data_IF_269242771464
#
_entry.id   IF_269242771464
#
_cell.length_a   1.000
_cell.length_b   1.000
_cell.length_c   1.000
_cell.angle_alpha   90.00
_cell.angle_beta   90.00
_cell.angle_gamma   90.00
#
_symmetry.space_group_name_H-M   'P 1'
#
loop_
_entity.id
_entity.type
_entity.pdbx_description
1 polymer ?
#
# COMPACT_ATOMS: atom_id res chain seq x y z
N UNK A 1 -12.37 2.38 6.65
CA UNK A 1 -11.58 3.56 6.59
C UNK A 1 -12.82 4.60 6.17
N UNK A 2 -12.81 5.74 6.86
CA UNK A 2 -13.94 6.75 6.71
C UNK A 2 -13.24 8.05 6.67
N UNK A 3 -14.01 9.25 5.69
CA UNK A 3 -13.31 10.12 5.72
C UNK A 3 -14.70 11.45 5.58
N UNK A 4 -14.99 12.49 6.39
CA UNK A 4 -15.60 13.63 6.07
C UNK A 4 -14.94 14.68 4.93
N UNK A 5 -15.74 15.15 3.75
CA UNK A 5 -15.61 15.81 3.09
C UNK A 5 -15.93 17.03 2.99
N UNK A 6 -15.32 18.91 3.19
CA UNK A 6 -15.71 19.93 3.32
C UNK A 6 -15.99 20.21 2.05
N UNK A 7 -17.37 21.07 2.01
CA UNK A 7 -17.51 21.90 0.68
C UNK A 7 -17.11 23.48 1.38
N UNK A 8 -18.28 24.45 1.26
CA UNK A 8 -17.53 25.85 1.47
C UNK A 8 -18.23 26.29 3.19
N UNK A 9 -18.38 24.76 3.55
CA UNK A 9 -18.80 25.45 5.24
C UNK A 9 -18.16 26.12 6.38
N UNK A 10 -17.07 25.21 6.26
CA UNK A 10 -15.66 26.34 7.56
C UNK A 10 -15.84 27.36 6.59
N UNK A 11 -16.33 27.98 6.06
CA UNK A 11 -16.54 29.82 4.90
C UNK A 11 -16.93 30.57 6.35
N UNK A 12 -18.28 29.77 6.82
CA UNK A 12 -18.67 30.19 7.85
C UNK A 12 -19.12 29.93 9.49
N UNK A 13 -18.80 28.53 9.57
CA UNK A 13 -18.78 28.26 10.56
C UNK A 13 -18.46 28.60 11.52
N UNK A 14 -18.71 28.62 12.69
CA UNK A 14 -18.01 29.13 14.27
C UNK A 14 -17.06 27.77 14.73
N UNK A 15 -16.15 28.59 15.42
CA UNK A 15 -15.73 27.45 16.79
C UNK A 15 -16.36 26.65 17.25
N UNK A 16 -17.74 26.96 17.72
CA UNK A 16 -18.71 25.96 18.56
C UNK A 16 -19.10 24.80 17.61
N UNK A 17 -19.55 25.22 16.41
CA UNK A 17 -19.90 23.89 15.14
C UNK A 17 -18.48 23.25 14.62
N UNK A 18 -17.30 23.72 14.46
CA UNK A 18 -16.66 22.81 14.17
C UNK A 18 -16.09 21.83 15.43
N UNK A 19 -16.22 22.51 16.95
CA UNK A 19 -16.08 21.48 18.24
C UNK A 19 -17.06 20.84 17.78
N UNK A 20 -18.24 21.00 17.62
CA UNK A 20 -19.43 20.03 17.94
C UNK A 20 -18.66 18.53 16.56
N UNK A 21 -18.95 19.00 15.66
CA UNK A 21 -18.22 17.78 14.50
C UNK A 21 -17.46 17.22 15.03
N UNK A 22 -15.80 17.61 15.96
CA UNK A 22 -15.16 17.30 16.25
C UNK A 22 -15.43 16.60 16.91
N UNK A 23 -16.07 16.56 17.71
CA UNK A 23 -16.96 15.53 18.81
C UNK A 23 -17.41 14.68 18.36
N UNK A 24 -18.45 14.76 17.12
CA UNK A 24 -19.37 13.57 16.87
C UNK A 24 -18.12 12.35 15.75
N UNK A 25 -17.19 13.19 15.52
CA UNK A 25 -15.66 12.21 14.97
C UNK A 25 -15.44 11.43 16.27
N UNK A 26 -15.21 11.84 17.37
CA UNK A 26 -14.84 11.37 18.52
C UNK A 26 -15.61 9.97 18.97
N UNK A 27 -17.00 10.72 18.86
CA UNK A 27 -18.00 9.44 18.92
C UNK A 27 -18.17 8.30 17.97
N UNK A 28 -17.94 8.52 16.29
CA UNK A 28 -18.04 7.68 15.75
C UNK A 28 -16.33 6.61 16.00
N UNK A 29 -15.24 7.04 15.89
CA UNK A 29 -14.27 6.79 16.02
C UNK A 29 -14.41 5.44 17.73
N UNK A 30 -15.13 5.79 18.51
CA UNK A 30 -15.46 5.07 19.57
C UNK A 30 -16.61 4.30 19.55
N UNK A 31 -17.34 4.35 18.78
CA UNK A 31 -18.07 3.38 18.41
C UNK A 31 -18.18 2.35 17.24
N UNK A 32 -16.95 2.65 16.47
CA UNK A 32 -16.22 1.87 15.19
C UNK A 32 -14.66 1.49 15.37
N UNK A 33 -14.35 0.90 16.57
CA UNK A 33 -13.25 0.52 16.90
C UNK A 33 -12.17 0.06 15.30
N UNK A 34 -12.84 -1.02 14.80
CA UNK A 34 -11.94 -1.16 13.43
C UNK A 34 -11.81 -0.16 12.33
N UNK A 35 -12.70 0.64 12.42
CA UNK A 35 -12.99 1.54 11.47
C UNK A 35 -11.65 2.77 11.35
N UNK A 36 -10.37 3.11 11.19
CA UNK A 36 -10.02 3.90 11.10
C UNK A 36 -10.58 5.37 10.06
N UNK A 37 -10.97 6.49 10.82
CA UNK A 37 -11.14 8.02 10.84
C UNK A 37 -10.26 8.79 10.04
N UNK A 38 -10.72 9.66 9.00
CA UNK A 38 -9.30 10.60 8.33
C UNK A 38 -9.68 11.41 8.49
N UNK A 39 -9.58 12.65 9.04
CA UNK A 39 -9.68 13.93 9.60
C UNK A 39 -9.23 14.83 8.16
N UNK A 40 -10.07 15.87 7.62
CA UNK A 40 -9.65 16.54 6.78
C UNK A 40 -10.16 18.11 6.96
N UNK A 41 -9.28 18.64 6.49
CA UNK A 41 -9.40 20.55 6.59
C UNK A 41 -10.35 20.85 4.92
N UNK A 42 -10.83 22.03 5.18
CA UNK A 42 -11.50 22.57 4.21
C UNK A 42 -10.23 23.33 2.89
N UNK A 43 -10.68 23.53 1.89
CA UNK A 43 -10.41 24.18 1.10
C UNK A 43 -9.07 25.52 1.34
N UNK A 44 -8.39 25.92 0.88
CA UNK A 44 -7.74 27.03 0.86
C UNK A 44 -8.11 28.55 -0.07
N UNK A 45 -9.88 28.39 -0.80
CA UNK A 45 -9.37 29.46 -1.45
C UNK A 45 -9.95 31.14 -1.07
N UNK A 46 -9.40 31.84 -1.99
CA UNK A 46 -9.18 33.40 -0.84
C UNK A 46 -8.66 33.48 0.46
N UNK A 47 -8.59 34.79 0.57
CA UNK A 47 -8.23 35.25 2.08
C UNK A 47 -9.09 34.94 3.06
N UNK A 48 -9.74 33.43 3.16
CA UNK A 48 -11.21 33.36 4.37
C UNK A 48 -10.24 33.41 5.53
N UNK A 49 -10.14 34.28 6.40
CA UNK A 49 -10.18 33.92 7.68
C UNK A 49 -10.86 33.37 8.63
N UNK A 50 -11.96 33.14 8.57
CA UNK A 50 -12.91 31.95 9.28
C UNK A 50 -12.17 30.64 8.79
N UNK A 51 -12.30 30.19 7.99
CA UNK A 51 -11.87 29.04 7.11
C UNK A 51 -10.51 28.68 7.60
N UNK A 52 -9.39 29.69 7.33
CA UNK A 52 -8.22 29.03 8.55
C UNK A 52 -8.26 28.68 9.49
N UNK A 53 -8.89 29.97 10.33
CA UNK A 53 -9.42 29.23 11.60
C UNK A 53 -9.38 28.21 12.11
N UNK A 54 -10.81 27.57 10.94
CA UNK A 54 -11.51 26.30 11.23
C UNK A 54 -10.48 25.21 11.26
N UNK A 55 -9.63 25.55 9.74
CA UNK A 55 -8.53 24.53 9.46
C UNK A 55 -7.64 24.72 10.57
N UNK A 56 -7.22 25.33 10.94
CA UNK A 56 -6.31 25.24 12.06
C UNK A 56 -6.68 24.47 13.50
N UNK A 57 -8.02 25.08 13.80
CA UNK A 57 -8.69 24.10 14.96
C UNK A 57 -8.80 22.35 14.57
N UNK A 58 -9.01 21.73 13.59
CA UNK A 58 -9.06 20.65 12.55
C UNK A 58 -7.45 20.73 12.60
N UNK A 59 -6.38 21.10 12.61
CA UNK A 59 -5.17 20.66 12.47
C UNK A 59 -4.75 20.52 14.21
N UNK A 60 -4.98 21.48 15.15
CA UNK A 60 -4.67 21.60 16.44
C UNK A 60 -5.59 20.32 16.98
N UNK A 61 -6.59 19.12 16.63
CA UNK A 61 -7.03 18.17 17.14
C UNK A 61 -6.30 17.26 16.78
N UNK A 62 -6.16 17.18 15.38
CA UNK A 62 -5.60 16.11 15.33
C UNK A 62 -4.03 15.74 15.81
N UNK A 63 -2.86 16.64 15.95
CA UNK A 63 -2.16 16.85 16.66
C UNK A 63 -2.02 16.70 18.09
N UNK A 64 -3.15 17.11 18.27
CA UNK A 64 -3.15 17.09 20.02
C UNK A 64 -3.72 15.41 20.66
N UNK A 65 -4.19 14.84 19.32
CA UNK A 65 -4.99 13.43 19.18
C UNK A 65 -4.36 12.60 19.11
N UNK A 66 -2.92 12.69 17.90
CA UNK A 66 -2.77 11.53 17.14
C UNK A 66 -3.38 10.88 16.26
N UNK A 67 -4.31 11.87 15.43
CA UNK A 67 -5.51 11.80 14.62
C UNK A 67 -4.82 11.92 12.97
N UNK A 68 -5.43 10.89 12.52
CA UNK A 68 -4.78 10.78 10.64
C UNK A 68 -5.73 11.84 9.66
N UNK A 69 -4.65 13.06 9.55
CA UNK A 69 -4.95 14.13 9.20
C UNK A 69 -5.35 14.40 7.45
N UNK A 70 -5.35 14.21 6.54
CA UNK A 70 -5.77 14.79 5.14
C UNK A 70 -6.00 16.01 5.02
N UNK A 71 -4.79 16.68 5.00
CA UNK A 71 -4.79 18.38 5.06
C UNK A 71 -4.88 18.74 3.75
N UNK A 72 -5.75 18.70 2.64
CA UNK A 72 -6.28 19.63 1.85
C UNK A 72 -6.07 20.69 1.39
N UNK A 73 -6.31 21.78 2.56
CA UNK A 73 -5.90 23.08 2.75
C UNK A 73 -4.91 23.61 2.72
N UNK A 74 -3.86 22.88 3.29
CA UNK A 74 -2.38 22.69 3.22
C UNK A 74 -2.06 22.55 1.44
N UNK A 75 -2.42 21.37 1.09
CA UNK A 75 -2.09 21.13 -0.76
C UNK A 75 -2.25 22.07 -1.42
N UNK A 76 -3.37 22.79 -1.42
CA UNK A 76 -4.09 24.17 -2.12
C UNK A 76 -2.82 25.40 -2.21
N UNK A 77 -1.84 25.56 -1.17
CA UNK A 77 -0.98 26.59 -0.97
C UNK A 77 0.33 26.28 -1.47
N UNK A 78 0.58 24.72 -1.55
CA UNK A 78 1.95 24.62 -1.80
C UNK A 78 2.17 24.27 -3.49
N UNK A 79 2.99 24.71 -4.30
CA UNK A 79 3.40 24.59 -6.03
C UNK A 79 4.69 24.79 -5.60
N UNK A 80 5.83 23.77 -6.47
CA UNK A 80 7.38 24.10 -6.49
C UNK A 80 7.84 24.23 -5.50
N UNK A 81 7.42 23.46 -4.19
CA UNK A 81 8.01 24.23 -3.04
C UNK A 81 7.86 25.32 -2.53
N UNK A 82 6.96 26.21 -3.15
CA UNK A 82 6.79 27.83 -2.96
C UNK A 82 5.37 27.48 -1.46
N UNK A 83 5.12 28.49 -0.85
CA UNK A 83 3.70 28.82 -0.48
C UNK A 83 3.27 29.86 -0.28
N UNK A 84 1.69 29.94 -1.09
CA UNK A 84 1.12 31.24 -1.31
C UNK A 84 0.32 31.48 -0.20
N UNK A 85 0.56 32.70 0.23
CA UNK A 85 -0.02 33.46 1.30
C UNK A 85 -0.90 34.59 1.11
N UNK A 86 -1.75 34.99 1.19
CA UNK A 86 -2.46 36.81 1.28
C UNK A 86 -2.60 37.12 2.51
N UNK A 87 -2.10 38.69 2.67
CA UNK A 87 -2.59 39.15 3.75
C UNK A 87 -2.17 38.17 5.52
N UNK A 88 -1.03 37.06 5.05
CA UNK A 88 -0.65 36.30 6.40
C UNK A 88 -1.03 34.92 6.08
N UNK A 89 -2.44 34.93 5.71
CA UNK A 89 -3.01 33.33 5.41
C UNK A 89 -2.74 32.76 4.36
N UNK A 90 -2.94 31.33 4.72
CA UNK A 90 -1.94 30.54 3.63
C UNK A 90 -3.44 30.66 2.90
N UNK A 91 -3.49 30.33 1.34
CA UNK A 91 -4.51 30.33 0.48
C UNK A 91 -3.68 30.02 -0.96
N UNK A 92 -5.24 29.23 -1.62
CA UNK A 92 -4.86 28.60 -2.82
C UNK A 92 -3.82 29.47 -3.75
N UNK A 93 -2.34 28.34 -3.99
CA UNK A 93 -1.83 28.96 -4.95
C UNK A 93 -2.30 29.61 -6.65
N UNK A 94 -1.90 30.37 -6.82
CA UNK A 94 -2.76 30.56 -8.19
C UNK A 94 -2.40 29.68 -9.19
N UNK A 95 -1.04 29.04 -9.34
CA UNK A 95 -0.89 27.81 -10.24
C UNK A 95 -1.82 26.49 -10.06
N UNK A 96 -2.82 26.44 -8.89
CA UNK A 96 -4.09 25.50 -9.24
C UNK A 96 -5.60 26.25 -9.67
N UNK A 97 -5.48 27.50 -9.69
CA UNK A 97 -6.81 28.46 -10.03
C UNK A 97 -7.16 28.14 -10.96
N UNK A 98 -8.35 27.86 -11.41
CA UNK A 98 -8.91 27.04 -12.75
C UNK A 98 -10.66 26.48 -12.66
N UNK A 99 -11.28 26.20 -13.74
CA UNK A 99 -12.39 25.16 -13.29
C UNK A 99 -11.79 24.03 -14.18
N UNK A 100 -11.78 22.89 -13.56
CA UNK A 100 -11.78 21.61 -13.77
C UNK A 100 -12.82 20.80 -13.70
N UNK A 101 -13.78 20.57 -14.37
CA UNK A 101 -15.19 19.55 -13.80
C UNK A 101 -16.19 20.19 -13.25
N UNK A 102 -16.33 21.62 -12.96
CA UNK A 102 -16.69 21.98 -11.79
C UNK A 102 -16.46 22.09 -10.22
N UNK A 103 -14.92 22.10 -10.62
CA UNK A 103 -14.35 21.63 -8.87
C UNK A 103 -13.48 22.80 -8.69
N UNK A 104 -13.82 24.03 -9.52
CA UNK A 104 -13.23 25.13 -8.35
C UNK A 104 -11.45 25.43 -8.39
N UNK A 105 -11.13 23.88 -8.90
CA UNK A 105 -9.35 24.16 -9.41
C UNK A 105 -9.10 23.52 -10.40
N UNK A 106 -8.03 24.03 -10.69
CA UNK A 106 -7.56 23.10 -12.20
C UNK A 106 -7.11 21.22 -12.27
N UNK A 107 -6.54 20.75 -13.53
CA UNK A 107 -6.42 19.50 -13.35
C UNK A 107 -5.29 19.27 -12.20
N UNK A 108 -4.29 20.20 -12.32
CA UNK A 108 -3.12 20.02 -12.11
C UNK A 108 -3.37 19.55 -10.16
N UNK A 109 -4.54 20.75 -9.70
CA UNK A 109 -4.31 20.81 -8.42
C UNK A 109 -5.08 19.65 -8.04
N UNK A 110 -6.31 19.16 -9.08
CA UNK A 110 -7.11 17.65 -8.17
C UNK A 110 -5.97 15.95 -8.56
N UNK A 111 -5.26 16.76 -9.11
CA UNK A 111 -4.10 14.96 -9.57
C UNK A 111 -2.82 15.18 -8.57
N UNK A 112 -2.60 16.42 -8.33
CA UNK A 112 -1.91 16.75 -6.53
C UNK A 112 -2.63 16.09 -5.71
N UNK A 113 -4.08 16.17 -5.35
CA UNK A 113 -4.82 16.20 -4.09
C UNK A 113 -4.82 14.29 -3.96
N UNK A 114 -5.22 13.97 -5.37
CA UNK A 114 -5.52 12.55 -6.00
C UNK A 114 -4.57 11.64 -5.39
N UNK A 115 -3.01 12.25 -5.43
CA UNK A 115 -1.63 11.47 -5.77
C UNK A 115 -1.69 11.26 -4.16
N UNK A 116 -1.33 12.34 -3.27
CA UNK A 116 -1.37 12.59 -1.99
C UNK A 116 -2.77 11.62 -0.90
N UNK A 117 -3.97 11.56 -1.60
CA UNK A 117 -4.85 10.76 -1.42
C UNK A 117 -3.97 9.49 -1.23
N UNK A 118 -4.09 9.08 -2.45
CA UNK A 118 -4.14 8.09 -2.91
C UNK A 118 -2.53 6.91 -1.93
N UNK A 119 -1.73 7.83 -1.66
CA UNK A 119 -0.49 7.84 -0.86
C UNK A 119 -0.59 7.75 0.27
N UNK A 120 -1.00 8.22 0.88
CA UNK A 120 -1.58 7.90 2.06
C UNK A 120 -2.56 6.87 2.85
N UNK A 121 -4.02 6.57 1.61
CA UNK A 121 -4.50 5.42 1.73
C UNK A 121 -3.71 4.29 1.68
N UNK A 122 -2.64 3.93 1.08
CA UNK A 122 -1.46 2.97 0.76
C UNK A 122 -0.95 2.62 1.76
N UNK A 123 -0.54 3.27 2.46
CA UNK A 123 0.30 3.64 3.51
C UNK A 123 -0.63 3.39 4.79
N UNK A 124 -1.60 3.71 4.69
CA UNK A 124 -2.92 3.09 6.14
C UNK A 124 -3.09 1.77 5.71
N UNK A 125 -3.49 1.23 4.21
CA UNK A 125 -3.56 -0.11 4.31
C UNK A 125 -2.00 -1.21 4.11
N UNK A 126 -1.07 -0.56 4.54
CA UNK A 126 0.40 -1.27 5.03
C UNK A 126 1.20 -1.20 4.05
N UNK A 127 1.12 -1.05 2.93
CA UNK A 127 1.88 0.13 1.85
C UNK A 127 3.53 0.30 2.68
N UNK A 128 4.58 -0.26 2.67
CA UNK A 128 5.81 0.50 3.37
C UNK A 128 7.16 1.50 2.53
N UNK A 129 5.68 2.26 1.54
CA UNK A 129 6.14 3.55 0.91
C UNK A 129 7.52 3.12 0.27
N UNK A 130 7.56 1.98 -0.66
CA UNK A 130 8.57 1.89 -1.13
C UNK A 130 9.76 1.35 -0.75
N UNK A 131 9.87 1.82 0.86
CA UNK A 131 11.54 0.90 1.25
C UNK A 131 11.09 -0.36 0.97
N UNK A 132 11.76 -0.75 0.09
CA UNK A 132 12.59 -2.01 -0.20
C UNK A 132 13.14 -2.41 1.37
N UNK A 133 12.65 -3.73 1.94
CA UNK A 133 14.13 -4.09 2.90
C UNK A 133 15.70 -4.21 2.27
N UNK A 134 16.32 -3.92 3.13
CA UNK A 134 17.81 -3.56 2.83
C UNK A 134 18.64 -4.90 2.48
N UNK A 135 17.80 -6.39 2.27
CA UNK A 135 17.92 -7.35 1.63
C UNK A 135 16.62 -8.10 1.70
N UNK A 136 16.92 -9.05 0.25
CA UNK A 136 15.59 -9.90 0.60
C UNK A 136 16.14 -10.87 1.20
N UNK A 137 14.45 -11.81 2.06
CA UNK A 137 14.58 -12.01 3.06
C UNK A 137 14.85 -13.36 2.86
N UNK A 138 15.21 -14.15 1.63
CA UNK A 138 15.14 -15.06 0.85
C UNK A 138 16.07 -14.90 0.32
N UNK A 139 16.76 -15.87 -0.15
CA UNK A 139 17.70 -16.58 -0.62
C UNK A 139 17.45 -17.79 -1.54
N UNK A 140 17.34 -18.04 -2.35
CA UNK A 140 16.25 -19.30 -2.73
C UNK A 140 17.70 -19.86 -3.81
N UNK A 141 17.75 -20.77 -3.12
CA UNK A 141 19.02 -22.05 -3.31
C UNK A 141 18.08 -23.34 -4.43
N UNK A 142 18.17 -23.32 -5.26
CA UNK A 142 17.82 -24.35 -6.25
C UNK A 142 19.09 -25.76 -6.05
N UNK A 143 18.75 -26.10 -4.66
CA UNK A 143 19.55 -26.98 -4.47
C UNK A 143 19.41 -28.24 -5.11
N UNK A 144 20.18 -28.61 -6.18
CA UNK A 144 20.90 -30.19 -6.92
C UNK A 144 19.59 -30.57 -7.91
N UNK A 145 19.68 -30.43 -8.62
CA UNK A 145 18.80 -31.64 -9.53
C UNK A 145 18.77 -32.75 -8.95
N UNK A 146 18.00 -33.28 -8.58
CA UNK A 146 17.70 -34.73 -7.84
C UNK A 146 16.89 -35.46 -8.77
N UNK A 147 17.07 -35.72 -10.25
CA UNK A 147 16.32 -36.46 -10.90
C UNK A 147 17.12 -38.01 -10.46
N UNK A 148 16.46 -37.99 -9.27
CA UNK A 148 15.44 -39.50 -9.07
C UNK A 148 15.02 -40.24 -10.80
N UNK A 149 15.85 -40.51 -11.16
CA UNK A 149 14.87 -41.39 -12.47
C UNK A 149 13.68 -42.33 -12.37
N UNK A 150 13.28 -42.50 -10.43
CA UNK A 150 11.77 -43.18 -10.44
C UNK A 150 10.70 -42.07 -9.85
N UNK A 151 11.19 -40.92 -9.97
CA UNK A 151 10.35 -39.96 -9.11
C UNK A 151 10.19 -38.41 -9.89
N UNK A 152 10.72 -38.04 -10.93
CA UNK A 152 10.59 -36.63 -11.85
C UNK A 152 10.45 -35.98 -11.06
N UNK A 153 11.11 -35.62 -9.25
CA UNK A 153 10.71 -34.74 -8.33
C UNK A 153 11.77 -33.82 -8.09
N UNK A 154 11.36 -32.50 -8.33
CA UNK A 154 12.57 -31.16 -7.78
C UNK A 154 12.00 -30.70 -6.45
N UNK A 155 13.02 -29.75 -5.68
CA UNK A 155 13.01 -29.80 -4.18
C UNK A 155 13.32 -28.45 -4.21
N UNK A 156 12.78 -27.21 -4.20
CA UNK A 156 13.52 -25.81 -3.54
C UNK A 156 13.99 -25.78 -2.20
N UNK A 157 15.10 -25.33 -2.08
CA UNK A 157 15.31 -24.76 -0.34
C UNK A 157 15.49 -23.13 -0.83
N UNK A 158 15.39 -22.31 0.44
CA UNK A 158 15.46 -21.32 0.52
C UNK A 158 16.21 -21.06 2.27
N UNK A 159 17.16 -20.22 2.19
CA UNK A 159 17.94 -19.52 3.41
C UNK A 159 16.70 -18.24 3.96
N UNK A 160 16.07 -18.23 4.89
CA UNK A 160 15.07 -17.09 5.35
C UNK A 160 15.21 -16.61 6.22
N UNK A 161 15.66 -15.43 6.15
CA UNK A 161 15.67 -14.14 7.38
C UNK A 161 14.11 -13.41 7.05
N UNK A 162 13.88 -13.73 8.62
CA UNK A 162 12.20 -12.74 9.15
C UNK A 162 12.60 -11.53 8.95
N UNK A 163 11.93 -11.21 8.04
CA UNK A 163 11.17 -9.17 8.74
C UNK A 163 9.99 -9.87 9.35
N UNK A 164 9.84 -8.42 10.03
CA UNK A 164 8.80 -8.33 11.36
C UNK A 164 7.29 -8.05 9.78
N UNK A 165 5.94 -8.71 10.36
CA UNK A 165 4.94 -8.13 8.98
C UNK A 165 4.56 -8.80 8.06
N UNK A 166 5.69 -9.83 7.39
CA UNK A 166 5.95 -10.22 6.08
C UNK A 166 5.72 -11.89 6.50
N UNK A 167 5.17 -12.27 5.07
CA UNK A 167 5.05 -13.97 4.68
C UNK A 167 5.81 -14.12 3.32
N UNK A 168 7.04 -14.91 3.22
CA UNK A 168 7.52 -14.90 1.83
C UNK A 168 6.72 -15.89 0.72
N UNK A 169 6.23 -15.23 -0.59
CA UNK A 169 5.36 -15.65 -1.13
C UNK A 169 6.52 -15.84 -2.39
N UNK A 170 6.19 -17.03 -2.75
CA UNK A 170 7.38 -17.92 -4.09
C UNK A 170 6.10 -18.23 -5.35
N UNK A 171 6.77 -17.49 -6.94
CA UNK A 171 5.82 -18.52 -7.71
C UNK A 171 7.02 -19.26 -8.58
N UNK A 172 6.29 -19.88 -9.65
CA UNK A 172 6.83 -20.27 -11.19
C UNK A 172 6.16 -19.67 -12.26
N UNK A 173 7.56 -19.31 -12.73
CA UNK A 173 7.19 -18.60 -14.60
C UNK A 173 7.34 -19.92 -15.56
N UNK A 174 6.36 -19.71 -16.36
CA UNK A 174 6.93 -20.71 -17.31
C UNK A 174 8.00 -20.39 -18.61
N UNK A 175 8.35 -20.84 -19.40
CA UNK A 175 9.04 -20.34 -20.71
C UNK A 175 7.81 -19.25 -21.40
N UNK A 176 6.73 -19.96 -21.28
CA UNK A 176 5.69 -19.14 -22.04
C UNK A 176 5.12 -18.13 -21.35
N UNK A 177 5.61 -17.46 -20.51
CA UNK A 177 5.15 -16.76 -19.23
C UNK A 177 4.09 -16.69 -18.70
N UNK A 178 3.64 -17.78 -18.45
CA UNK A 178 2.28 -18.29 -17.48
C UNK A 178 2.96 -18.60 -16.26
N UNK A 179 2.16 -17.82 -14.90
CA UNK A 179 2.00 -18.40 -13.82
C UNK A 179 1.53 -19.52 -13.56
N UNK A 180 2.66 -20.16 -12.51
CA UNK A 180 2.19 -21.42 -12.36
C UNK A 180 1.94 -21.46 -10.11
N UNK A 181 1.17 -21.60 -9.58
CA UNK A 181 1.14 -21.48 -8.29
C UNK A 181 1.08 -22.90 -7.55
N UNK A 182 1.97 -22.79 -6.23
CA UNK A 182 2.15 -23.76 -5.08
C UNK A 182 0.80 -24.44 -4.47
N UNK A 183 0.28 -25.55 -4.69
CA UNK A 183 -0.59 -25.74 -3.73
C UNK A 183 -0.33 -25.98 -2.51
N UNK A 184 -1.20 -26.63 -1.25
CA UNK A 184 -0.92 -27.13 0.38
C UNK A 184 -0.67 -28.47 0.12
N UNK A 185 -0.30 -29.37 -1.39
CA UNK A 185 -0.11 -30.57 -1.20
C UNK A 185 1.46 -30.91 -1.73
N UNK A 186 1.90 -30.10 -2.43
CA UNK A 186 3.15 -29.91 -3.45
C UNK A 186 2.86 -29.96 -4.83
N UNK A 187 1.50 -29.78 -5.42
CA UNK A 187 1.28 -29.50 -6.52
C UNK A 187 1.41 -27.92 -7.27
N UNK A 188 2.23 -27.73 -8.61
CA UNK A 188 1.57 -26.74 -9.59
C UNK A 188 0.69 -26.80 -10.15
N UNK A 189 -0.48 -25.54 -9.95
CA UNK A 189 -1.70 -25.43 -10.99
C UNK A 189 -1.51 -24.71 -11.89
N UNK A 190 -1.65 -24.31 -13.07
CA UNK A 190 -1.96 -23.68 -14.13
C UNK A 190 -2.96 -22.37 -13.32
N UNK A 191 -2.54 -21.16 -13.06
CA UNK A 191 -3.23 -20.61 -12.46
C UNK A 191 -3.62 -19.12 -13.66
N UNK A 192 -4.78 -19.14 -14.27
CA UNK A 192 -5.06 -17.47 -14.88
C UNK A 192 -4.98 -16.59 -13.47
N UNK A 193 -5.16 -15.01 -14.07
CA UNK A 193 -4.83 -14.07 -13.21
C UNK A 193 -6.21 -13.99 -12.92
N UNK A 194 -7.34 -14.73 -13.11
CA UNK A 194 -8.91 -14.05 -12.16
C UNK A 194 -9.45 -14.99 -10.93
N UNK A 195 -9.65 -13.92 -9.88
CA UNK A 195 -10.55 -14.14 -9.28
C UNK A 195 -9.80 -15.03 -7.79
N UNK A 196 -9.90 -14.07 -6.45
CA UNK A 196 -9.50 -14.98 -5.14
C UNK A 196 -8.03 -15.22 -5.54
N UNK A 197 -6.86 -14.69 -5.27
CA UNK A 197 -5.61 -14.93 -4.33
C UNK A 197 -5.30 -16.56 -3.79
N UNK A 198 -4.84 -17.13 -4.65
CA UNK A 198 -4.14 -18.35 -3.69
C UNK A 198 -3.62 -18.45 -2.91
N UNK A 199 -3.08 -17.04 -2.52
CA UNK A 199 -1.68 -16.51 -1.91
C UNK A 199 -1.76 -17.04 -0.29
N UNK A 200 -2.48 -18.09 0.06
CA UNK A 200 -2.42 -17.99 1.64
C UNK A 200 -1.85 -19.06 2.72
N UNK A 201 -1.27 -19.75 1.50
CA UNK A 201 -0.36 -21.18 2.43
C UNK A 201 1.17 -21.60 2.01
N UNK A 202 1.52 -20.30 1.69
CA UNK A 202 3.34 -19.99 1.92
C UNK A 202 3.66 -20.41 3.33
N UNK A 203 4.73 -21.19 3.93
CA UNK A 203 5.35 -21.22 5.17
C UNK A 203 4.81 -19.91 5.87
N UNK A 204 4.11 -20.71 7.51
CA UNK A 204 3.73 -19.92 8.07
C UNK A 204 4.81 -18.23 8.91
N UNK A 205 4.45 -17.36 8.91
CA UNK A 205 5.18 -16.68 9.55
C UNK A 205 6.63 -17.28 10.21
N UNK A 206 7.78 -16.77 9.72
CA UNK A 206 8.79 -17.30 10.58
C UNK A 206 9.82 -16.76 11.08
N UNK A 207 9.37 -17.47 12.64
CA UNK A 207 9.83 -15.86 14.14
C UNK A 207 11.59 -15.71 13.75
N UNK A 208 12.43 -16.65 13.02
CA UNK A 208 13.71 -16.88 13.50
C UNK A 208 14.29 -17.42 12.04
N UNK A 209 15.58 -16.91 11.46
CA UNK A 209 16.51 -17.18 10.77
C UNK A 209 16.24 -18.67 9.95
N UNK A 210 15.61 -19.18 9.21
CA UNK A 210 16.17 -21.08 8.78
C UNK A 210 16.90 -20.88 7.81
N UNK A 211 17.66 -22.01 7.71
CA UNK A 211 18.47 -22.23 6.94
C UNK A 211 18.50 -23.47 6.26
N UNK A 212 18.06 -23.55 4.65
CA UNK A 212 18.15 -24.90 3.77
C UNK A 212 16.53 -25.22 4.02
N UNK A 213 15.35 -24.08 4.08
CA UNK A 213 14.20 -24.42 4.29
C UNK A 213 13.48 -25.44 3.05
N UNK A 214 12.62 -26.10 3.14
CA UNK A 214 12.09 -26.69 2.09
C UNK A 214 10.89 -26.03 2.39
N UNK A 215 10.55 -24.71 0.79
CA UNK A 215 9.86 -23.84 0.19
C UNK A 215 8.95 -25.37 -0.61
N UNK A 216 9.36 -25.62 -1.20
CA UNK A 216 8.34 -26.58 -2.30
C UNK A 216 9.15 -28.11 -3.02
N UNK A 217 8.65 -28.33 -3.35
CA UNK A 217 9.04 -29.53 -3.89
C UNK A 217 7.55 -30.63 -4.78
N UNK A 218 7.76 -30.99 -6.03
CA UNK A 218 6.93 -31.41 -6.98
C UNK A 218 7.08 -32.45 -8.08
N UNK A 219 6.81 -33.05 -8.60
CA UNK A 219 6.88 -34.02 -9.55
C UNK A 219 6.46 -33.46 -10.95
N UNK A 220 7.39 -33.86 -11.96
CA UNK A 220 7.73 -33.03 -13.57
C UNK A 220 7.12 -33.65 -14.43
N UNK A 221 6.01 -34.60 -14.39
CA UNK A 221 5.72 -35.57 -15.50
C UNK A 221 4.83 -35.22 -16.83
N UNK A 222 4.72 -33.77 -16.69
CA UNK A 222 4.09 -33.43 -17.75
C UNK A 222 4.89 -31.82 -17.92
N UNK A 223 5.82 -31.35 -17.69
CA UNK A 223 6.78 -29.53 -17.76
C UNK A 223 7.66 -29.79 -19.23
N UNK A 224 7.40 -28.34 -19.52
CA UNK A 224 8.34 -28.33 -21.30
C UNK A 224 9.70 -28.13 -20.79
N UNK A 225 10.62 -28.42 -21.52
CA UNK A 225 11.93 -27.75 -21.84
C UNK A 225 11.71 -26.40 -21.46
N UNK A 226 12.50 -25.75 -20.72
CA UNK A 226 13.12 -24.45 -20.88
C UNK A 226 13.43 -23.43 -19.57
N UNK A 227 13.94 -22.72 -19.73
CA UNK A 227 13.63 -21.75 -18.62
C UNK A 227 12.90 -21.48 -17.80
N UNK A 228 12.68 -21.81 -16.37
CA UNK A 228 11.50 -21.23 -15.35
C UNK A 228 12.49 -20.11 -14.81
N UNK A 229 11.40 -19.19 -14.18
CA UNK A 229 11.99 -18.18 -12.96
C UNK A 229 10.92 -18.51 -11.80
N UNK A 230 11.69 -18.62 -10.79
CA UNK A 230 11.25 -18.78 -9.32
C UNK A 230 11.62 -17.60 -9.13
N UNK A 231 10.22 -16.84 -8.45
CA UNK A 231 10.17 -15.54 -8.33
C UNK A 231 9.70 -15.37 -6.45
N UNK A 232 10.70 -14.90 -5.55
CA UNK A 232 10.50 -14.70 -4.16
C UNK A 232 9.63 -13.53 -3.80
N UNK A 233 8.96 -12.91 -3.18
CA UNK A 233 8.57 -11.32 -2.81
C UNK A 233 8.37 -11.20 -1.09
N UNK A 234 8.37 -10.41 -0.87
CA UNK A 234 7.10 -10.49 0.50
C UNK A 234 5.81 -9.74 0.49
N UNK A 235 5.22 -10.65 1.23
CA UNK A 235 3.40 -10.05 0.94
C UNK A 235 3.28 -9.16 2.66
N UNK A 236 3.19 -8.06 3.00
CA UNK A 236 2.64 -7.21 3.76
C UNK A 236 1.25 -7.76 4.43
N UNK A 237 0.84 -7.56 5.48
CA UNK A 237 -0.17 -8.07 6.43
C UNK A 237 -1.54 -7.79 5.54
N UNK A 238 -1.65 -6.72 4.39
CA UNK A 238 -2.30 -6.20 3.78
C UNK A 238 -2.89 -7.06 2.33
N UNK A 239 -1.80 -7.85 2.51
CA UNK A 239 -1.42 -8.99 0.76
C UNK A 239 -1.20 -7.84 -0.19
N UNK A 240 -0.01 -7.15 0.17
CA UNK A 240 0.48 -6.13 -0.50
C UNK A 240 2.23 -6.48 -0.84
N UNK A 241 2.21 -6.89 -2.43
CA UNK A 241 3.43 -7.75 -2.81
C UNK A 241 4.23 -6.56 -3.06
N UNK A 242 5.37 -6.73 -2.19
CA UNK A 242 6.98 -6.32 -2.53
C UNK A 242 7.67 -5.89 -3.61
N UNK A 243 9.10 -5.65 -3.51
CA UNK A 243 9.77 -6.11 -4.78
C UNK A 243 10.22 -7.29 -4.70
N UNK A 244 9.86 -7.64 -5.93
CA UNK A 244 10.43 -9.50 -7.38
C UNK A 244 12.02 -9.64 -6.72
N UNK A 245 12.12 -10.78 -6.00
CA UNK A 245 13.50 -11.48 -6.41
C UNK A 245 13.25 -12.20 -6.93
N UNK A 246 14.16 -13.06 -8.05
CA UNK A 246 14.45 -14.38 -8.96
C UNK A 246 15.25 -15.28 -9.03
N UNK A 247 15.45 -16.23 -9.38
CA UNK A 247 16.35 -17.40 -9.74
C UNK A 247 16.11 -17.83 -10.74
N UNK A 248 16.59 -18.35 -11.84
CA UNK A 248 16.25 -18.80 -12.57
C UNK A 248 16.56 -20.65 -12.61
N UNK A 249 15.73 -21.35 -13.31
CA UNK A 249 15.98 -22.85 -13.34
C UNK A 249 15.70 -23.78 -14.42
N UNK A 250 17.13 -24.14 -15.25
CA UNK A 250 16.54 -24.78 -16.50
C UNK A 250 16.43 -25.94 -16.51
N UNK A 251 15.33 -26.15 -17.15
CA UNK A 251 14.76 -27.67 -17.41
C UNK A 251 15.05 -28.19 -18.84
N UNK A 252 15.82 -28.92 -18.63
CA UNK A 252 16.68 -29.72 -19.54
C UNK A 252 15.96 -31.29 -20.10
#
# INVERSE_FOLDING_TARGET
MSIFSWCDELETWSEGQVGEYLARMVDLETANPDVRFVYMTANAQGENRTRHARNEQIRSHCRTYGRILYDFGDLDCWYGNERHAEGGVPVEHPAYNGDYEGTHANEESCRNKARAFWWMMARLAGWQGGVEPSAPPLALNAGTRLFDGAHDRITIYADVTPCAGFTPYVRFVSPAGGYHYLTNGGGIVPGGAGEGAPYLKGPRTVTSPLSNYRVASFEFDNVETGTYRLQGAFVGEAGIIGGLHSTDLEVE
#
